data_IF_449277503780
#
_entry.id   IF_449277503780
#
_cell.length_a   1.000
_cell.length_b   1.000
_cell.length_c   1.000
_cell.angle_alpha   90.00
_cell.angle_beta   90.00
_cell.angle_gamma   90.00
#
_symmetry.space_group_name_H-M   'P 1'
#
loop_
_entity.id
_entity.type
_entity.pdbx_description
1 polymer ?
#
# COMPACT_ATOMS: atom_id res chain seq x y z
N UNK A 1 -24.07 -31.67 16.14
CA UNK A 1 -23.47 -31.47 16.81
C UNK A 1 -22.76 -29.48 16.76
N UNK A 2 -23.02 -28.94 17.60
CA UNK A 2 -22.43 -27.71 18.18
C UNK A 2 -21.34 -27.50 18.50
N UNK A 3 -20.04 -27.05 18.31
CA UNK A 3 -18.94 -27.00 19.13
C UNK A 3 -18.53 -25.70 19.62
N UNK A 4 -18.90 -25.21 20.75
CA UNK A 4 -18.78 -24.33 21.50
C UNK A 4 -16.94 -23.75 21.48
N UNK A 5 -16.87 -22.33 20.15
CA UNK A 5 -15.70 -21.97 20.09
C UNK A 5 -15.62 -20.97 21.58
N UNK A 6 -14.65 -21.06 22.61
CA UNK A 6 -13.83 -20.04 23.47
C UNK A 6 -12.92 -19.39 22.31
N UNK A 7 -12.89 -18.49 22.09
CA UNK A 7 -12.07 -17.25 21.97
C UNK A 7 -11.02 -17.25 23.01
N UNK A 8 -10.09 -17.53 22.55
CA UNK A 8 -8.63 -17.73 23.36
C UNK A 8 -7.70 -16.28 23.36
N UNK A 9 -7.84 -15.37 24.27
CA UNK A 9 -7.15 -14.05 24.16
C UNK A 9 -5.85 -14.62 22.99
N UNK A 10 -5.45 -13.57 22.62
CA UNK A 10 -3.74 -13.49 21.94
C UNK A 10 -3.18 -13.19 23.14
N UNK A 11 -2.36 -13.36 23.95
CA UNK A 11 -1.17 -13.13 25.26
C UNK A 11 -0.34 -12.18 23.95
N UNK A 12 -0.80 -11.03 24.68
CA UNK A 12 0.26 -9.61 24.35
C UNK A 12 1.19 -9.92 25.82
N UNK A 13 1.98 -10.08 25.21
CA UNK A 13 3.49 -10.14 25.99
C UNK A 13 3.92 -8.42 25.71
N UNK A 14 4.36 -8.58 27.04
CA UNK A 14 5.18 -6.83 27.19
C UNK A 14 6.36 -6.71 27.63
N UNK A 15 7.09 -7.72 28.18
CA UNK A 15 8.39 -8.13 28.71
C UNK A 15 8.73 -9.46 27.92
N UNK A 16 9.77 -9.80 27.92
CA UNK A 16 10.58 -10.70 27.49
C UNK A 16 10.35 -11.91 28.26
N UNK A 17 10.06 -11.64 29.68
CA UNK A 17 10.31 -12.55 30.98
C UNK A 17 8.98 -13.20 30.78
N UNK A 18 7.36 -12.52 30.12
CA UNK A 18 6.18 -13.07 30.51
C UNK A 18 5.95 -14.19 29.18
N UNK A 19 7.20 -14.79 27.83
CA UNK A 19 7.18 -15.98 27.54
C UNK A 19 7.21 -17.27 28.14
N UNK A 20 5.97 -18.03 27.90
CA UNK A 20 6.34 -19.11 28.47
C UNK A 20 7.13 -20.12 27.68
N UNK A 21 8.58 -20.66 28.26
CA UNK A 21 9.73 -21.49 27.48
C UNK A 21 9.21 -22.72 27.18
N UNK A 22 8.38 -23.12 27.52
CA UNK A 22 7.67 -24.30 27.02
C UNK A 22 6.37 -24.15 25.70
N UNK A 23 7.05 -24.32 24.40
CA UNK A 23 6.73 -23.93 23.05
C UNK A 23 5.79 -24.87 22.61
N UNK A 24 4.45 -24.63 23.02
CA UNK A 24 2.98 -24.95 22.01
C UNK A 24 2.80 -24.30 21.47
N UNK A 25 3.53 -23.31 20.38
CA UNK A 25 3.54 -21.99 19.69
C UNK A 25 2.56 -22.53 18.25
N UNK A 26 1.87 -24.22 18.49
CA UNK A 26 1.87 -24.31 16.72
C UNK A 26 0.52 -24.54 16.36
N UNK A 27 -0.78 -24.17 17.05
CA UNK A 27 -2.15 -24.25 17.38
C UNK A 27 -3.17 -23.23 17.18
N UNK A 28 -2.84 -21.93 17.34
CA UNK A 28 -3.79 -20.94 17.49
C UNK A 28 -3.58 -19.69 15.93
N UNK A 29 -2.62 -20.30 15.40
CA UNK A 29 -2.36 -18.85 13.94
C UNK A 29 -3.27 -20.10 12.76
N UNK A 30 -4.57 -19.23 13.00
CA UNK A 30 -5.30 -19.62 11.66
C UNK A 30 -4.54 -19.28 10.38
N UNK A 31 -3.59 -19.87 9.93
CA UNK A 31 -3.30 -19.45 8.18
C UNK A 31 -4.02 -18.79 7.45
N UNK A 32 -4.39 -17.62 7.66
CA UNK A 32 -5.36 -17.26 6.75
C UNK A 32 -4.54 -16.61 5.87
N UNK A 33 -4.94 -17.18 4.27
CA UNK A 33 -4.05 -17.37 2.97
C UNK A 33 -2.88 -15.99 2.74
N UNK A 34 -1.70 -16.74 2.13
CA UNK A 34 -0.38 -15.23 1.63
C UNK A 34 -1.23 -14.84 0.26
N UNK A 35 -2.97 -14.71 0.20
CA UNK A 35 -3.84 -14.56 -1.52
C UNK A 35 -3.84 -13.25 -1.49
N UNK A 36 -3.42 -12.65 -2.62
CA UNK A 36 -3.32 -11.25 -3.19
C UNK A 36 -5.47 -11.14 -3.53
N UNK A 37 -5.52 -10.85 -2.69
CA UNK A 37 -6.93 -10.83 -3.28
C UNK A 37 -7.55 -9.60 -4.40
N UNK A 38 -8.73 -10.35 -5.12
CA UNK A 38 -9.48 -9.44 -6.49
C UNK A 38 -9.20 -8.00 -6.12
N UNK A 39 -9.81 -7.81 -4.91
CA UNK A 39 -9.88 -6.08 -4.45
C UNK A 39 -8.26 -5.43 -4.23
N UNK A 40 -7.13 -6.05 -4.15
CA UNK A 40 -6.30 -5.44 -3.46
C UNK A 40 -5.70 -4.82 -5.04
N UNK A 41 -5.78 -6.16 -5.81
CA UNK A 41 -5.06 -5.87 -7.62
C UNK A 41 -5.76 -4.75 -7.78
N UNK A 42 -7.02 -4.52 -7.89
CA UNK A 42 -8.17 -3.55 -8.49
C UNK A 42 -7.54 -2.21 -7.77
N UNK A 43 -7.08 -2.13 -6.41
CA UNK A 43 -7.23 -0.86 -5.83
C UNK A 43 -5.37 -0.44 -5.62
N UNK A 44 -4.34 -1.45 -6.21
CA UNK A 44 -3.27 -1.27 -6.78
C UNK A 44 -3.21 -1.14 -8.68
N UNK A 45 -4.07 -1.27 -8.89
CA UNK A 45 -4.16 -0.92 -10.48
C UNK A 45 -4.71 0.78 -10.36
N UNK A 46 -5.79 0.76 -10.13
CA UNK A 46 -5.97 2.11 -9.85
C UNK A 46 -5.03 2.90 -8.99
N UNK A 47 -4.47 2.87 -8.17
CA UNK A 47 -3.55 4.11 -7.92
C UNK A 47 -3.09 3.57 -8.51
N UNK A 48 -2.29 3.21 -9.21
CA UNK A 48 -0.95 3.03 -10.07
C UNK A 48 -0.96 4.10 -11.15
N UNK A 49 -2.31 3.64 -11.99
CA UNK A 49 -2.78 4.20 -12.89
C UNK A 49 -3.03 5.83 -12.87
N UNK A 50 -4.03 5.80 -11.69
CA UNK A 50 -4.45 7.50 -11.26
C UNK A 50 -3.35 8.15 -11.11
N UNK A 51 -2.28 7.47 -10.16
CA UNK A 51 -1.01 8.64 -9.84
C UNK A 51 0.00 8.81 -11.22
N UNK A 52 -0.04 7.74 -12.06
CA UNK A 52 0.78 8.30 -13.24
C UNK A 52 0.10 9.13 -13.66
N UNK A 53 -0.97 9.26 -14.05
CA UNK A 53 -1.74 10.30 -14.78
C UNK A 53 -1.75 11.61 -14.14
N UNK A 54 -1.90 11.67 -12.29
CA UNK A 54 -1.61 12.66 -11.96
C UNK A 54 0.08 13.56 -12.00
N UNK A 55 0.70 12.45 -11.78
CA UNK A 55 2.35 12.94 -11.62
C UNK A 55 2.58 13.59 -13.22
N UNK A 56 2.21 12.48 -14.51
CA UNK A 56 1.81 12.62 -15.57
C UNK A 56 1.85 14.51 -16.06
N UNK A 57 0.49 15.32 -15.71
CA UNK A 57 -0.04 16.32 -15.52
C UNK A 57 1.18 17.18 -14.56
N UNK A 58 1.76 16.87 -13.45
CA UNK A 58 2.41 17.57 -12.47
C UNK A 58 3.49 17.87 -13.26
N UNK A 59 4.12 17.13 -13.80
CA UNK A 59 5.76 17.08 -14.85
C UNK A 59 5.39 17.93 -16.13
N UNK A 60 4.21 17.75 -16.90
CA UNK A 60 3.81 18.66 -17.95
C UNK A 60 3.68 20.10 -17.68
N UNK A 61 3.68 20.26 -15.89
CA UNK A 61 3.17 21.46 -15.62
C UNK A 61 1.92 22.38 -15.65
N UNK A 62 1.05 20.97 -15.54
CA UNK A 62 -0.53 20.73 -15.53
C UNK A 62 -1.06 21.06 -17.22
N UNK A 63 -2.22 21.99 -16.63
CA UNK A 63 -3.54 21.67 -18.26
C UNK A 63 -2.42 23.65 -18.68
N UNK A 64 -1.80 24.37 -17.47
CA UNK A 64 -1.23 25.39 -18.18
C UNK A 64 0.23 25.37 -19.10
N UNK A 65 0.61 24.03 -18.44
CA UNK A 65 2.15 23.57 -19.02
C UNK A 65 1.99 22.69 -20.36
N UNK A 66 0.48 22.26 -20.64
CA UNK A 66 0.06 21.63 -21.64
C UNK A 66 -0.17 22.61 -22.78
N UNK A 67 -1.13 23.65 -22.56
CA UNK A 67 -1.39 24.55 -23.12
C UNK A 67 -0.47 25.62 -24.50
N UNK A 68 0.92 25.93 -23.28
CA UNK A 68 1.27 26.45 -23.50
C UNK A 68 2.97 25.74 -24.65
N UNK A 69 2.40 24.24 -24.66
CA UNK A 69 3.48 23.08 -25.25
C UNK A 69 3.16 23.39 -27.05
N UNK A 70 4.20 23.33 -27.60
CA UNK A 70 3.92 23.71 -29.18
C UNK A 70 3.13 21.77 -29.22
N UNK A 71 3.99 21.03 -28.82
CA UNK A 71 3.01 19.42 -28.84
C UNK A 71 2.88 18.89 -27.58
N UNK A 72 1.15 19.54 -26.88
CA UNK A 72 1.02 18.72 -25.98
C UNK A 72 0.61 17.57 -25.60
N UNK A 73 0.34 16.69 -26.83
CA UNK A 73 -0.03 15.51 -26.58
C UNK A 73 1.77 14.51 -26.43
N UNK A 74 2.32 14.83 -27.50
CA UNK A 74 4.18 14.20 -26.95
C UNK A 74 4.00 14.39 -25.89
N UNK A 75 4.35 15.66 -24.96
CA UNK A 75 4.78 15.99 -23.85
C UNK A 75 4.30 15.35 -22.93
N UNK A 76 2.68 15.04 -22.96
CA UNK A 76 2.31 14.19 -21.99
C UNK A 76 2.74 12.87 -22.02
N UNK A 77 2.33 12.32 -23.18
CA UNK A 77 2.84 10.80 -23.57
C UNK A 77 4.15 10.19 -23.14
N UNK A 78 5.40 11.42 -23.12
CA UNK A 78 7.03 11.20 -22.28
C UNK A 78 6.45 11.62 -20.95
N UNK A 79 5.72 12.41 -20.35
CA UNK A 79 5.71 12.77 -18.85
C UNK A 79 4.95 11.45 -18.47
N UNK A 80 3.91 10.93 -19.25
CA UNK A 80 3.24 9.74 -18.28
C UNK A 80 4.02 8.32 -18.52
N UNK A 81 4.79 7.96 -19.75
CA UNK A 81 6.00 6.82 -19.31
C UNK A 81 6.77 7.09 -18.46
N UNK A 82 7.43 8.55 -18.27
CA UNK A 82 8.39 8.54 -16.90
C UNK A 82 7.57 8.22 -15.63
N UNK A 83 6.71 9.34 -15.64
CA UNK A 83 5.78 8.46 -13.96
C UNK A 83 5.56 7.63 -14.07
N UNK A 84 4.97 6.81 -14.97
CA UNK A 84 4.38 5.50 -14.13
C UNK A 84 5.77 4.75 -14.23
N UNK A 85 6.83 4.47 -14.84
CA UNK A 85 8.37 3.78 -14.56
C UNK A 85 8.44 4.67 -12.92
N UNK A 86 8.45 5.63 -12.62
CA UNK A 86 8.75 6.07 -11.35
C UNK A 86 7.74 6.20 -10.61
N UNK A 87 6.19 5.79 -10.47
CA UNK A 87 5.22 5.13 -10.07
C UNK A 87 5.70 3.45 -9.27
N UNK A 88 6.03 2.99 -10.37
CA UNK A 88 6.28 1.11 -10.60
C UNK A 88 7.35 1.23 -9.25
N UNK A 89 8.30 1.89 -9.54
CA UNK A 89 9.41 2.02 -8.81
C UNK A 89 9.28 2.43 -7.25
N UNK A 90 9.10 3.78 -7.03
CA UNK A 90 9.09 4.03 -5.72
C UNK A 90 7.34 3.59 -5.41
N UNK A 91 6.27 3.74 -5.50
CA UNK A 91 5.33 3.40 -5.12
C UNK A 91 5.09 1.85 -4.60
N UNK A 92 4.88 1.48 -6.13
CA UNK A 92 4.64 -0.37 -6.34
C UNK A 92 5.16 -0.62 -5.47
N UNK A 93 7.01 -0.85 -5.58
CA UNK A 93 7.89 -1.87 -4.30
C UNK A 93 7.71 -1.29 -2.93
N UNK A 94 7.49 -0.10 -3.02
CA UNK A 94 7.32 0.64 -1.14
C UNK A 94 5.75 -0.32 -0.84
N UNK A 95 5.05 -0.56 -1.55
CA UNK A 95 3.96 -1.03 -0.73
C UNK A 95 4.18 -2.75 -0.44
N UNK A 96 4.64 -2.98 -1.83
CA UNK A 96 4.56 -4.62 -2.06
C UNK A 96 6.10 -5.12 -0.49
N UNK A 97 7.04 -4.33 -0.48
CA UNK A 97 7.88 -4.61 0.29
C UNK A 97 7.30 -4.43 1.96
N UNK A 98 6.49 -3.96 2.02
CA UNK A 98 5.32 -3.47 3.96
C UNK A 98 4.70 -4.57 3.82
N UNK A 99 4.28 -5.35 2.61
CA UNK A 99 3.06 -6.37 2.46
C UNK A 99 3.72 -7.89 2.79
N UNK A 100 5.21 -7.93 1.95
CA UNK A 100 6.17 -9.54 2.11
C UNK A 100 6.45 -9.09 3.19
N UNK A 101 7.28 -8.26 3.67
CA UNK A 101 7.57 -8.24 5.20
C UNK A 101 6.81 -8.79 6.64
N UNK A 102 5.50 -7.73 6.72
CA UNK A 102 4.20 -8.33 6.93
C UNK A 102 3.60 -10.00 6.87
N UNK A 103 3.93 -10.51 5.73
CA UNK A 103 3.56 -11.74 5.44
C UNK A 103 4.54 -12.67 6.01
N UNK A 104 5.80 -12.22 6.10
CA UNK A 104 7.53 -12.68 6.38
C UNK A 104 6.96 -13.08 8.09
N UNK A 105 6.29 -12.26 8.68
CA UNK A 105 6.17 -12.40 10.20
C UNK A 105 5.04 -13.58 10.53
N UNK A 106 4.51 -14.22 9.28
CA UNK A 106 3.16 -14.57 9.18
C UNK A 106 1.76 -13.90 9.84
N UNK A 107 1.82 -12.63 9.46
CA UNK A 107 0.82 -11.51 9.24
C UNK A 107 -0.02 -11.52 8.20
N UNK A 108 -1.30 -10.78 8.19
CA UNK A 108 -2.37 -10.64 7.44
C UNK A 108 -1.83 -9.61 6.80
N UNK A 109 -1.52 -9.09 5.31
CA UNK A 109 -1.66 -8.02 4.88
C UNK A 109 -2.34 -8.02 4.25
N UNK A 110 -2.55 -7.17 3.75
CA UNK A 110 -3.45 -6.30 2.20
C UNK A 110 -3.86 -4.88 2.29
N UNK A 111 -3.11 -4.63 0.80
CA UNK A 111 -3.21 -2.93 0.34
C UNK A 111 -4.95 -2.65 0.23
N UNK A 112 -4.98 -1.27 0.56
CA UNK A 112 -6.26 -0.69 0.54
C UNK A 112 -6.55 0.92 -0.52
N UNK A 113 -6.57 1.40 -1.20
CA UNK A 113 -6.53 2.52 -2.13
C UNK A 113 -7.11 3.46 -0.90
N UNK A 114 -6.72 4.49 -0.88
CA UNK A 114 -7.43 6.04 -0.47
C UNK A 114 -8.02 6.82 -1.40
N UNK A 115 -9.27 6.59 -1.94
CA UNK A 115 -9.55 7.29 -3.15
C UNK A 115 -9.58 8.93 -3.28
N UNK A 116 -10.10 9.23 -1.84
CA UNK A 116 -9.97 10.83 -1.52
C UNK A 116 -8.69 11.11 -1.87
N UNK A 117 -7.62 10.36 -1.16
CA UNK A 117 -6.17 10.91 -1.75
C UNK A 117 -5.53 11.23 -2.87
N UNK A 118 -6.15 10.07 -3.73
CA UNK A 118 -6.12 9.58 -5.09
C UNK A 118 -6.64 10.51 -6.01
N UNK A 119 -8.29 11.18 -5.50
CA UNK A 119 -8.72 12.56 -6.30
C UNK A 119 -7.49 13.51 -6.43
N UNK A 120 -7.30 13.90 -4.98
CA UNK A 120 -6.85 14.96 -4.46
C UNK A 120 -5.44 14.96 -5.81
N UNK A 121 -4.48 14.28 -5.62
CA UNK A 121 -3.18 13.96 -6.18
C UNK A 121 -3.83 14.07 -7.71
N UNK A 122 -4.81 13.56 -8.07
CA UNK A 122 -5.34 13.58 -9.88
C UNK A 122 -5.47 15.45 -9.74
N UNK A 123 -6.23 15.93 -8.61
CA UNK A 123 -7.00 17.36 -9.19
C UNK A 123 -5.21 18.05 -8.98
N UNK A 124 -4.85 18.54 -8.28
CA UNK A 124 -3.88 19.18 -8.05
C UNK A 124 -2.51 18.70 -9.37
N UNK A 125 -1.87 17.41 -9.27
CA UNK A 125 -1.27 17.63 -10.97
C UNK A 125 -2.18 18.38 -12.14
N UNK A 126 -3.24 17.91 -12.46
CA UNK A 126 -3.92 18.57 -13.66
C UNK A 126 -3.82 19.85 -13.55
N UNK A 127 -4.32 20.53 -12.11
CA UNK A 127 -4.78 22.35 -12.20
C UNK A 127 -3.77 23.01 -11.92
N UNK A 128 -2.57 22.16 -10.96
CA UNK A 128 -1.58 22.93 -10.89
C UNK A 128 -0.24 23.11 -10.97
N UNK A 129 -0.04 22.11 -11.52
CA UNK A 129 1.35 21.00 -12.45
C UNK A 129 2.32 20.86 -11.50
N UNK A 130 1.31 20.65 -9.93
CA UNK A 130 2.20 19.85 -8.91
C UNK A 130 1.23 19.27 -7.85
N UNK A 131 1.65 18.12 -7.35
CA UNK A 131 0.76 17.26 -6.47
C UNK A 131 1.39 16.28 -5.23
N UNK A 132 0.53 15.78 -4.33
CA UNK A 132 0.48 15.34 -3.42
C UNK A 132 -0.08 13.57 -3.52
N UNK A 133 0.80 12.82 -3.26
CA UNK A 133 0.33 11.35 -3.46
C UNK A 133 0.05 10.91 -2.06
N UNK A 134 -1.44 10.58 -1.81
CA UNK A 134 -1.93 10.04 -1.49
C UNK A 134 -2.70 8.90 -1.75
N UNK A 135 -2.01 7.44 -2.01
CA UNK A 135 -2.12 6.80 -2.27
C UNK A 135 -3.16 5.39 -1.43
N UNK A 136 -3.29 5.01 -0.58
CA UNK A 136 -3.50 4.39 0.49
C UNK A 136 -2.52 3.68 1.64
N UNK A 137 -2.52 2.52 1.87
CA UNK A 137 -1.90 2.16 3.27
C UNK A 137 -1.91 0.20 2.96
N UNK A 138 -1.10 -0.32 3.53
CA UNK A 138 -1.23 -1.70 3.45
C UNK A 138 -1.19 -2.14 4.98
N UNK A 139 -2.85 -2.88 5.07
CA UNK A 139 -3.33 -3.04 6.43
C UNK A 139 -2.75 -3.53 6.76
N UNK A 140 -2.67 -4.05 8.20
CA UNK A 140 -1.88 -4.95 8.50
C UNK A 140 -2.79 -5.85 9.64
N UNK A 141 -2.82 -7.12 9.88
CA UNK A 141 -3.60 -7.29 11.36
C UNK A 141 -2.67 -8.87 11.54
N UNK A 142 -2.58 -9.28 12.99
CA UNK A 142 -2.60 -10.59 13.25
C UNK A 142 -1.67 -10.96 14.99
N UNK A 143 -1.72 -9.60 15.38
CA UNK A 143 -1.14 -9.92 17.06
C UNK A 143 0.21 -9.81 16.76
N UNK A 144 0.84 -8.52 15.82
CA UNK A 144 1.77 -8.37 15.65
C UNK A 144 2.92 -7.53 16.90
N UNK A 145 3.90 -7.94 17.01
CA UNK A 145 4.85 -7.31 18.15
C UNK A 145 5.69 -5.86 17.70
N UNK A 146 5.74 -5.11 18.67
CA UNK A 146 6.11 -3.93 18.16
C UNK A 146 7.63 -3.62 17.42
N UNK A 147 7.82 -4.41 17.29
CA UNK A 147 9.80 -4.73 16.74
C UNK A 147 8.91 -5.08 15.62
N UNK A 148 7.83 -5.99 15.32
CA UNK A 148 7.38 -6.47 13.48
C UNK A 148 6.92 -5.18 13.46
N UNK A 149 5.94 -4.82 13.93
CA UNK A 149 5.22 -3.44 13.21
C UNK A 149 6.22 -2.58 12.83
N UNK A 150 7.77 -2.02 13.39
CA UNK A 150 8.32 -1.20 13.56
C UNK A 150 8.81 -1.48 12.13
N UNK A 151 9.68 -2.95 11.69
CA UNK A 151 10.52 -3.15 10.53
C UNK A 151 9.09 -3.22 9.69
N UNK A 152 8.09 -3.37 9.55
CA UNK A 152 6.99 -3.73 8.67
C UNK A 152 6.89 -2.10 7.89
N UNK A 153 6.87 -0.98 8.71
CA UNK A 153 6.76 0.22 8.22
C UNK A 153 8.06 1.00 8.07
N UNK A 154 9.17 0.50 7.96
CA UNK A 154 10.55 0.71 7.79
C UNK A 154 10.28 0.12 5.95
#
# INVERSE_FOLDING_TARGET
>A
MRRNYNSMDRKVYYSFHDIPFSVDAGRYYRNKSFSTSRTEIVHLVISIFTLSVAFAFAIAGGITGLYYSKDPIMKLLYSFVFSLAAILTGFFFHEMSHKYTAMRYGLWAEYRMYPIGLMIALLFGVLLGYTIAAPGAVNVSGGARRFEIGRVAA
#
